data_IF_560087636941
#
_entry.id   IF_560087636941
#
_cell.length_a   1.000
_cell.length_b   1.000
_cell.length_c   1.000
_cell.angle_alpha   90.00
_cell.angle_beta   90.00
_cell.angle_gamma   90.00
#
_symmetry.space_group_name_H-M   'P 1'
#
loop_
_entity.id
_entity.type
_entity.pdbx_description
1 polymer ?
#
# COMPACT_ATOMS: atom_id res chain seq x y z
N UNK A 1 -25.49 -12.65 16.25
CA UNK A 1 -24.25 -12.72 15.71
C UNK A 1 -24.77 -11.65 14.34
N UNK A 2 -24.17 -10.55 14.64
CA UNK A 2 -24.14 -9.39 13.05
C UNK A 2 -23.06 -9.70 12.63
N UNK A 3 -22.89 -10.70 11.19
CA UNK A 3 -22.03 -10.48 10.01
C UNK A 3 -22.02 -8.83 9.26
N UNK A 4 -21.72 -7.88 9.99
CA UNK A 4 -21.69 -6.86 8.92
C UNK A 4 -20.57 -6.88 7.74
N UNK A 5 -21.88 -7.16 6.91
CA UNK A 5 -21.09 -7.40 5.54
C UNK A 5 -20.61 -5.81 5.26
N UNK A 6 -19.17 -5.32 4.63
CA UNK A 6 -19.08 -4.28 3.98
C UNK A 6 -19.71 -3.91 2.68
N UNK A 7 -20.02 -2.81 2.83
CA UNK A 7 -21.17 -2.29 1.65
C UNK A 7 -20.11 -2.28 0.39
N UNK A 8 -20.56 -2.89 -0.99
CA UNK A 8 -19.30 -3.09 -1.94
C UNK A 8 -19.48 -1.45 -2.82
N UNK A 9 -18.14 -0.57 -2.13
CA UNK A 9 -18.00 0.46 -3.32
C UNK A 9 -18.00 0.02 -4.41
N UNK A 10 -18.55 0.66 -5.38
CA UNK A 10 -18.30 0.55 -6.63
C UNK A 10 -17.03 1.16 -7.41
N UNK A 11 -15.96 -0.15 -7.90
CA UNK A 11 -14.72 0.23 -8.13
C UNK A 11 -15.04 1.76 -8.83
N UNK A 12 -14.05 2.41 -8.85
CA UNK A 12 -14.01 3.58 -9.96
C UNK A 12 -12.85 3.17 -11.07
N UNK A 13 -13.50 2.87 -12.32
CA UNK A 13 -12.36 2.44 -13.16
C UNK A 13 -11.04 2.49 -13.71
N UNK A 14 -10.02 2.05 -12.98
CA UNK A 14 -8.78 2.25 -13.04
C UNK A 14 -8.30 2.48 -14.20
N UNK A 15 -6.94 3.58 -14.42
CA UNK A 15 -5.93 3.54 -14.97
C UNK A 15 -5.06 2.11 -14.80
N UNK A 16 -4.74 2.05 -16.52
CA UNK A 16 -3.63 0.74 -16.67
C UNK A 16 -3.04 1.14 -15.40
N UNK A 17 -1.92 0.19 -14.69
CA UNK A 17 -0.75 0.35 -14.29
C UNK A 17 0.18 -1.08 -15.07
N UNK A 18 1.10 -0.43 -14.41
CA UNK A 18 2.45 -1.43 -15.17
C UNK A 18 2.89 -1.93 -13.67
N UNK A 19 3.02 -3.18 -14.00
CA UNK A 19 3.41 -4.52 -12.95
C UNK A 19 4.15 -5.27 -13.09
N UNK A 20 6.04 -4.52 -13.26
CA UNK A 20 6.97 -5.23 -13.50
C UNK A 20 7.85 -5.46 -12.07
N UNK A 21 8.24 -7.02 -12.43
CA UNK A 21 9.42 -6.73 -10.95
C UNK A 21 10.64 -6.71 -11.36
N UNK A 22 11.90 -5.95 -10.88
CA UNK A 22 13.15 -6.43 -11.38
C UNK A 22 13.52 -7.78 -10.34
N UNK A 23 13.90 -9.09 -11.26
CA UNK A 23 14.75 -10.12 -11.04
C UNK A 23 15.70 -9.86 -10.01
N UNK A 24 16.20 -8.79 -10.17
CA UNK A 24 17.81 -8.85 -9.48
C UNK A 24 17.22 -8.33 -7.78
N UNK A 25 16.04 -7.74 -7.53
CA UNK A 25 15.26 -7.92 -6.74
C UNK A 25 15.04 -9.32 -5.25
N UNK A 26 15.83 -9.15 -4.07
CA UNK A 26 15.86 -10.46 -3.16
C UNK A 26 14.17 -10.35 -3.55
N UNK A 27 13.55 -9.84 -2.93
CA UNK A 27 11.96 -10.15 -3.01
C UNK A 27 11.22 -10.27 -3.98
N UNK A 28 11.50 -9.95 -5.07
CA UNK A 28 11.09 -10.96 -6.78
C UNK A 28 11.04 -12.25 -6.49
N UNK A 29 12.14 -12.95 -6.17
CA UNK A 29 12.31 -14.40 -5.93
C UNK A 29 11.27 -14.89 -5.10
N UNK A 30 10.52 -14.23 -3.99
CA UNK A 30 9.44 -14.91 -3.13
C UNK A 30 8.29 -14.19 -3.49
N UNK A 31 7.87 -13.89 -5.14
CA UNK A 31 6.88 -13.37 -5.46
C UNK A 31 5.71 -14.52 -5.30
N UNK A 32 5.76 -15.47 -5.63
CA UNK A 32 4.61 -16.28 -5.84
C UNK A 32 4.29 -17.30 -4.20
N UNK A 33 5.11 -17.07 -3.36
CA UNK A 33 4.57 -17.48 -1.83
C UNK A 33 4.06 -16.07 -0.85
N UNK A 34 4.81 -14.80 -1.50
CA UNK A 34 4.07 -14.06 -1.23
C UNK A 34 2.71 -13.77 -1.39
N UNK A 35 2.12 -13.62 -2.77
CA UNK A 35 0.90 -13.86 -3.19
C UNK A 35 -0.20 -14.94 -2.74
N UNK A 36 0.76 -16.20 -2.47
CA UNK A 36 -0.17 -17.07 -1.85
C UNK A 36 -0.65 -17.23 -0.36
N UNK A 37 0.80 -16.23 0.11
CA UNK A 37 0.23 -15.55 2.19
C UNK A 37 -1.01 -14.36 1.35
N UNK A 38 -0.91 -13.60 0.40
CA UNK A 38 -1.87 -12.33 0.61
C UNK A 38 -2.89 -12.84 0.09
N UNK A 39 -3.55 -13.95 -0.05
CA UNK A 39 -4.66 -14.98 -0.59
C UNK A 39 -5.27 -15.86 0.66
N UNK A 40 -4.27 -16.29 1.37
CA UNK A 40 -4.96 -16.96 2.42
C UNK A 40 -5.30 -16.38 3.58
N UNK A 41 -4.10 -15.71 4.18
CA UNK A 41 -3.37 -14.70 5.52
C UNK A 41 -4.01 -13.86 6.05
N UNK A 42 -4.98 -13.25 6.78
CA UNK A 42 -5.29 -11.97 7.16
C UNK A 42 -3.94 -11.17 7.69
N UNK A 43 -2.72 -11.50 8.34
CA UNK A 43 -1.99 -10.98 8.71
C UNK A 43 -0.87 -11.56 8.12
N UNK A 44 0.24 -11.20 7.69
CA UNK A 44 1.75 -11.65 7.14
C UNK A 44 2.90 -10.61 7.51
N UNK A 45 3.65 -11.42 7.49
CA UNK A 45 5.11 -11.09 8.31
C UNK A 45 6.51 -11.08 7.25
N UNK A 46 6.13 -10.06 6.57
CA UNK A 46 7.50 -10.01 5.15
C UNK A 46 8.91 -9.41 6.12
N UNK A 47 9.93 -10.16 6.12
CA UNK A 47 11.38 -9.77 6.93
C UNK A 47 12.25 -9.70 5.71
N UNK A 48 13.27 -9.04 5.50
CA UNK A 48 14.21 -8.96 4.92
C UNK A 48 15.19 -7.99 5.18
N UNK A 49 16.65 -8.37 4.41
CA UNK A 49 17.65 -6.93 4.41
C UNK A 49 16.78 -5.52 3.93
N UNK A 50 17.40 -4.60 4.38
CA UNK A 50 16.70 -2.95 3.81
C UNK A 50 17.94 -3.23 2.17
N UNK A 51 17.21 -2.65 1.20
CA UNK A 51 17.47 -2.95 -0.35
C UNK A 51 16.63 -4.09 -0.90
N UNK A 52 16.49 -4.95 -0.05
CA UNK A 52 15.70 -6.57 -0.36
C UNK A 52 14.78 -5.93 -1.46
N UNK A 53 13.97 -4.70 -1.61
CA UNK A 53 12.70 -4.43 -2.47
C UNK A 53 11.40 -4.17 -1.52
N UNK A 54 11.75 -4.20 -0.28
CA UNK A 54 10.27 -4.85 0.62
C UNK A 54 9.05 -3.22 0.11
N UNK A 55 9.90 -1.88 0.82
CA UNK A 55 8.86 -0.91 0.24
C UNK A 55 8.15 -0.79 -0.98
N UNK A 56 9.06 -0.85 -1.92
CA UNK A 56 8.73 -0.64 -3.42
C UNK A 56 8.10 -1.89 -3.60
N UNK A 57 7.97 -3.10 -3.84
CA UNK A 57 7.29 -4.24 -4.47
C UNK A 57 6.44 -4.85 -3.50
N UNK A 58 6.31 -5.11 -2.52
CA UNK A 58 4.98 -5.12 -1.52
C UNK A 58 3.73 -4.78 -2.17
N UNK A 59 3.80 -2.67 -2.26
CA UNK A 59 2.54 -2.53 -2.94
C UNK A 59 1.71 -3.31 -3.83
N UNK A 60 2.93 -3.42 -4.84
CA UNK A 60 2.55 -4.14 -6.36
C UNK A 60 2.16 -5.47 -6.48
N UNK A 61 2.58 -6.27 -5.25
CA UNK A 61 2.08 -8.11 -5.13
C UNK A 61 0.81 -7.44 -4.44
N UNK A 62 0.51 -6.34 -2.92
CA UNK A 62 -0.71 -6.09 -3.27
C UNK A 62 -1.90 -5.80 -4.06
N UNK A 63 -1.43 -5.24 -5.09
CA UNK A 63 -2.26 -4.91 -6.76
C UNK A 63 -2.96 -5.74 -7.47
N UNK A 64 -1.28 -6.73 -7.56
CA UNK A 64 -1.57 -7.63 -8.38
C UNK A 64 -2.33 -9.17 -7.72
N UNK A 65 -2.35 -9.05 -6.44
CA UNK A 65 -3.36 -10.15 -5.72
C UNK A 65 -4.40 -9.38 -5.42
N UNK A 66 -5.20 -8.55 -6.66
CA UNK A 66 -6.47 -7.84 -6.31
C UNK A 66 -6.96 -6.67 -5.13
N UNK A 67 -6.29 -6.45 -4.50
CA UNK A 67 -6.60 -5.35 -3.14
C UNK A 67 -6.41 -4.15 -4.03
N UNK A 68 -6.65 -3.50 -3.27
CA UNK A 68 -7.34 -2.25 -4.14
C UNK A 68 -8.76 -2.04 -3.67
N UNK A 69 -9.37 -3.33 -4.31
CA UNK A 69 -11.04 -3.50 -4.85
C UNK A 69 -11.82 -2.81 -4.16
N UNK A 70 -12.10 -2.86 -2.65
CA UNK A 70 -12.79 -2.61 -1.59
C UNK A 70 -12.12 -1.63 -0.71
N UNK A 71 -11.03 -0.34 -1.02
CA UNK A 71 -10.37 0.03 -0.42
C UNK A 71 -9.43 0.48 -0.96
N UNK A 72 -8.24 1.68 -0.25
CA UNK A 72 -6.73 1.56 -0.39
C UNK A 72 -6.15 0.58 -0.12
N UNK A 73 -4.93 0.67 -0.72
CA UNK A 73 -3.54 -0.27 0.01
C UNK A 73 -3.06 0.97 1.02
N UNK A 74 -3.11 1.24 2.16
CA UNK A 74 -2.63 2.09 2.94
C UNK A 74 -0.99 1.60 3.24
N UNK A 75 0.49 2.66 3.04
CA UNK A 75 1.56 2.06 3.33
C UNK A 75 2.29 2.91 4.59
N UNK A 76 2.30 2.44 5.54
CA UNK A 76 3.09 3.70 6.49
C UNK A 76 4.40 3.52 6.13
N UNK A 77 5.15 4.94 6.37
CA UNK A 77 6.42 5.05 6.48
C UNK A 77 6.66 6.15 8.09
N UNK A 78 8.10 5.77 8.68
CA UNK A 78 8.22 6.38 9.91
C UNK A 78 8.65 7.57 9.46
N UNK A 79 9.05 7.91 8.09
CA UNK A 79 9.73 9.09 7.93
C UNK A 79 9.31 9.67 7.03
N UNK A 80 8.30 11.24 6.97
CA UNK A 80 8.01 12.02 5.35
C UNK A 80 8.66 12.03 4.29
N UNK A 81 9.86 11.86 4.19
CA UNK A 81 10.73 12.51 3.18
C UNK A 81 10.98 11.20 2.76
N UNK A 82 10.65 9.46 3.29
CA UNK A 82 10.80 8.41 2.72
C UNK A 82 9.21 8.29 2.37
N UNK A 83 8.22 8.53 2.88
CA UNK A 83 6.81 8.30 2.36
C UNK A 83 6.82 9.07 1.45
N UNK A 84 7.23 9.92 0.97
CA UNK A 84 7.01 11.13 -0.27
C UNK A 84 8.38 10.42 -1.30
N UNK A 85 9.48 10.15 -1.47
CA UNK A 85 10.06 9.39 -1.83
C UNK A 85 9.54 8.24 -2.60
N UNK A 86 9.20 7.37 -1.64
CA UNK A 86 8.60 6.18 -2.03
C UNK A 86 7.38 6.09 -3.19
N UNK A 87 6.32 7.47 -2.64
CA UNK A 87 5.50 7.56 -3.45
C UNK A 87 5.27 7.89 -4.81
N UNK A 88 6.60 9.32 -5.21
CA UNK A 88 7.26 9.49 -6.74
C UNK A 88 7.77 8.14 -6.79
N UNK A 89 8.58 7.45 -6.64
CA UNK A 89 9.02 6.15 -7.31
C UNK A 89 7.84 5.01 -7.65
N UNK A 90 7.28 4.58 -6.58
CA UNK A 90 6.41 3.66 -6.86
C UNK A 90 5.27 3.90 -8.01
N UNK A 91 5.02 5.56 -8.38
CA UNK A 91 4.11 6.34 -9.48
C UNK A 91 5.07 6.00 -10.76
N UNK A 92 6.11 6.30 -10.75
CA UNK A 92 7.31 5.79 -11.94
C UNK A 92 7.18 4.44 -12.20
N UNK A 93 7.47 3.36 -11.38
CA UNK A 93 7.28 2.06 -11.49
C UNK A 93 5.85 1.82 -11.82
N UNK A 94 5.12 1.96 -11.88
CA UNK A 94 3.73 1.74 -12.25
C UNK A 94 3.17 2.55 -13.59
N UNK A 95 4.11 3.43 -13.91
CA UNK A 95 3.69 4.19 -15.13
C UNK A 95 2.27 5.45 -14.95
N UNK A 96 2.49 5.87 -13.84
CA UNK A 96 1.05 6.89 -13.13
C UNK A 96 2.57 8.04 -12.70
N UNK A 97 1.54 9.18 -12.83
CA UNK A 97 2.28 10.54 -11.61
C UNK A 97 1.92 10.33 -10.30
N UNK A 98 1.80 10.53 -9.26
CA UNK A 98 1.60 11.36 -7.43
C UNK A 98 0.34 11.76 -7.85
N UNK A 99 -0.79 11.59 -7.15
CA UNK A 99 -1.86 11.84 -7.35
C UNK A 99 -2.93 11.26 -8.49
N UNK A 100 -2.59 10.29 -9.16
CA UNK A 100 -3.14 8.94 -10.18
C UNK A 100 -3.44 8.10 -9.23
N UNK A 101 -2.82 6.62 -9.78
CA UNK A 101 -3.16 5.64 -8.97
C UNK A 101 -2.22 5.10 -7.62
N UNK A 102 -1.09 6.27 -7.29
CA UNK A 102 -0.36 6.46 -6.19
C UNK A 102 -0.61 7.91 -5.36
N UNK A 103 -0.93 7.75 -3.91
CA UNK A 103 -0.68 9.40 -3.70
C UNK A 103 0.00 9.24 -2.10
N UNK A 104 -0.14 10.11 -1.66
CA UNK A 104 1.27 10.53 -0.66
C UNK A 104 0.23 11.39 0.25
N UNK A 105 0.15 10.99 1.81
CA UNK A 105 -0.66 12.03 2.92
C UNK A 105 0.86 11.72 3.60
N UNK A 106 1.03 13.07 4.02
CA UNK A 106 1.73 13.53 5.33
C UNK A 106 1.40 14.39 6.19
N UNK A 107 1.73 15.05 7.13
CA UNK A 107 1.75 16.28 7.85
C UNK A 107 1.70 17.49 7.01
N UNK A 108 0.82 18.35 7.24
CA UNK A 108 0.21 19.40 6.39
C UNK A 108 0.57 19.13 4.52
N UNK A 109 0.23 17.98 4.34
CA UNK A 109 0.66 17.80 2.61
C UNK A 109 -0.07 16.65 2.34
N UNK A 110 -1.29 16.48 1.40
CA UNK A 110 -2.03 15.09 1.03
C UNK A 110 -2.22 15.68 -0.63
N UNK A 111 -0.95 14.49 -1.25
CA UNK A 111 -1.29 14.58 -2.96
C UNK A 111 -1.78 13.11 -3.37
N UNK A 112 -3.11 12.75 -2.34
CA UNK A 112 -3.82 11.54 -2.55
C UNK A 112 -5.25 11.88 -3.71
N UNK A 113 -5.21 11.43 -4.48
CA UNK A 113 -5.77 11.73 -5.47
C UNK A 113 -7.53 10.40 -5.73
N UNK A 114 -8.92 11.26 -6.12
CA UNK A 114 -9.80 10.19 -6.36
C UNK A 114 -9.52 8.75 -6.29
N UNK A 115 -8.42 8.78 -8.01
CA UNK A 115 -8.22 7.37 -8.25
C UNK A 115 -7.12 6.75 -8.01
N UNK A 116 -7.10 6.55 -6.48
CA UNK A 116 -5.67 6.29 -5.76
C UNK A 116 -5.91 4.78 -5.39
N UNK A 117 -5.15 4.20 -5.48
CA UNK A 117 -5.19 2.73 -4.73
C UNK A 117 -4.15 1.94 -3.99
N UNK A 118 -3.32 2.90 -4.39
CA UNK A 118 -1.76 2.84 -3.26
C UNK A 118 -1.61 4.36 -2.59
N UNK A 119 -1.69 4.59 -1.00
CA UNK A 119 -1.79 5.70 0.02
C UNK A 119 -0.44 5.35 0.50
N UNK A 120 0.90 6.13 0.23
CA UNK A 120 1.75 6.02 1.19
C UNK A 120 1.94 7.63 2.55
N UNK A 121 2.13 6.96 3.76
CA UNK A 121 1.77 8.41 4.65
C UNK A 121 2.64 7.61 5.76
N UNK A 122 2.79 8.83 6.65
CA UNK A 122 3.66 8.41 7.69
C UNK A 122 2.08 7.94 8.87
N UNK A 123 3.29 7.41 10.53
CA UNK A 123 2.61 6.18 11.17
C UNK A 123 1.45 7.63 11.79
N UNK A 124 1.90 8.65 12.26
CA UNK A 124 1.35 9.97 12.54
C UNK A 124 -0.25 10.31 11.47
N UNK A 125 -0.10 9.87 10.37
CA UNK A 125 -1.05 10.20 9.79
C UNK A 125 -2.41 8.63 9.81
N UNK A 126 -1.78 7.99 10.09
CA UNK A 126 -2.69 6.34 9.89
C UNK A 126 -2.95 6.22 11.79
N UNK A 127 -2.33 7.11 12.58
CA UNK A 127 -2.68 6.82 14.09
C UNK A 127 -3.66 8.14 14.19
N UNK A 128 -3.89 9.57 13.14
CA UNK A 128 -5.00 10.39 13.20
C UNK A 128 -5.97 10.09 12.33
N UNK A 129 -6.17 9.04 11.68
CA UNK A 129 -7.11 8.73 10.57
C UNK A 129 -7.78 7.50 12.13
N UNK A 130 -7.46 7.26 12.68
CA UNK A 130 -7.72 6.48 13.43
C UNK A 130 -8.51 6.88 14.91
N UNK A 131 -8.14 8.27 15.10
CA UNK A 131 -8.80 8.84 15.77
C UNK A 131 -10.74 9.04 15.26
N UNK A 132 -10.86 9.24 13.98
CA UNK A 132 -12.14 9.39 13.43
C UNK A 132 -12.73 7.98 12.30
N UNK A 133 -11.83 7.13 12.13
CA UNK A 133 -12.43 5.84 11.39
C UNK A 133 -11.84 4.87 12.09
N UNK A 134 -12.21 4.09 13.35
CA UNK A 134 -11.47 3.22 14.04
C UNK A 134 -11.34 2.32 13.40
N UNK A 135 -11.71 2.00 12.48
CA UNK A 135 -11.60 0.44 12.04
C UNK A 135 -11.37 0.89 10.45
N UNK A 136 -10.73 1.82 10.06
CA UNK A 136 -9.89 2.10 9.43
C UNK A 136 -10.72 1.37 7.58
N UNK A 137 -12.12 1.86 7.87
CA UNK A 137 -12.95 1.17 6.51
C UNK A 137 -12.54 1.86 5.26
N UNK A 138 -11.65 3.13 5.29
CA UNK A 138 -11.24 3.26 4.18
C UNK A 138 -9.53 2.51 3.61
N UNK A 139 -9.63 1.41 4.20
CA UNK A 139 -8.32 0.40 3.78
C UNK A 139 -8.72 -0.88 3.81
N UNK A 140 -7.94 -1.47 2.46
CA UNK A 140 -8.82 -3.21 2.72
C UNK A 140 -7.44 -3.60 2.92
N UNK A 141 -6.28 -3.22 2.95
CA UNK A 141 -5.21 -3.54 3.29
C UNK A 141 -4.24 -2.04 3.77
N UNK A 142 -3.22 -2.84 4.72
CA UNK A 142 -2.51 -2.05 5.28
C UNK A 142 -0.82 -2.89 5.51
N UNK A 143 0.12 -2.00 4.60
CA UNK A 143 1.33 -2.22 5.02
C UNK A 143 2.06 -1.14 6.01
N UNK A 144 2.61 -2.16 7.23
CA UNK A 144 3.50 -1.25 7.99
C UNK A 144 4.97 -1.50 7.76
N UNK A 145 5.40 -0.32 7.55
CA UNK A 145 7.11 -0.91 7.10
C UNK A 145 7.61 -0.56 8.04
N UNK A 146 8.89 -0.85 7.85
CA UNK A 146 10.04 -0.73 9.24
C UNK A 146 9.46 -0.33 10.66
N UNK A 147 9.11 -1.48 10.80
CA UNK A 147 8.44 -2.21 12.12
C UNK A 147 9.21 -2.53 12.97
N UNK A 148 10.11 -2.84 12.87
CA UNK A 148 11.66 -2.83 13.78
C UNK A 148 12.22 -1.49 14.33
N UNK A 149 11.81 -0.45 13.78
CA UNK A 149 12.14 0.87 14.46
C UNK A 149 11.59 0.88 15.73
N UNK A 150 10.46 -0.05 16.76
CA UNK A 150 9.85 0.42 17.27
C UNK A 150 8.75 -0.82 18.09
#
# INVERSE_FOLDING_TARGET
MEVRTRASRTPTPALPIRLDYDPALPISAHRREILAALAGDPVIIVCGATGSGKSTQLPKLCLEAGRASAGLIGHTQPRRIAARALATRLAEELGTTVGGAVGYQVRFTDRTGPGARVKLMTDGILLKELESDRELRRYDTLIIDEAHER
#
